data_IF_054428758600
#
_entry.id   IF_054428758600
#
_cell.length_a   1.000
_cell.length_b   1.000
_cell.length_c   1.000
_cell.angle_alpha   90.00
_cell.angle_beta   90.00
_cell.angle_gamma   90.00
#
_symmetry.space_group_name_H-M   'P 1'
#
loop_
_entity.id
_entity.type
_entity.pdbx_description
1 polymer ?
#
# COMPACT_ATOMS: atom_id res chain seq x y z
N UNK A 1 -11.85 -9.31 -8.25
CA UNK A 1 -11.14 -8.13 -7.46
C UNK A 1 -10.50 -7.10 -8.35
N UNK A 2 -10.76 -5.96 -7.34
CA UNK A 2 -10.71 -4.59 -7.62
C UNK A 2 -9.10 -4.73 -7.37
N UNK A 3 -8.34 -3.89 -8.16
CA UNK A 3 -6.92 -3.31 -8.02
C UNK A 3 -6.91 -1.78 -7.34
N UNK A 4 -6.74 -1.16 -6.36
CA UNK A 4 -6.39 0.00 -5.53
C UNK A 4 -4.57 -0.06 -5.72
N UNK A 5 -3.85 1.31 -6.38
CA UNK A 5 -2.73 1.47 -6.34
C UNK A 5 -2.45 2.21 -4.92
N UNK A 6 -1.50 2.05 -4.00
CA UNK A 6 -1.40 2.73 -2.80
C UNK A 6 -0.61 3.57 -2.98
N UNK A 7 -1.03 5.15 -2.49
CA UNK A 7 -0.51 6.41 -2.81
C UNK A 7 0.84 6.83 -2.78
N UNK A 8 1.35 7.22 -3.78
CA UNK A 8 2.94 8.04 -3.43
C UNK A 8 2.98 8.62 -1.74
N UNK A 9 3.96 8.79 -1.38
CA UNK A 9 4.91 9.69 -0.58
C UNK A 9 4.26 10.87 -0.17
N UNK A 10 3.53 11.56 -1.28
CA UNK A 10 3.30 12.96 -1.15
C UNK A 10 2.34 13.70 -2.29
N UNK A 11 1.38 14.13 -2.39
CA UNK A 11 0.29 14.90 -2.98
C UNK A 11 0.75 14.38 -4.66
N UNK A 12 0.09 14.03 -5.41
CA UNK A 12 0.36 13.69 -6.90
C UNK A 12 0.22 14.80 -7.85
N UNK A 13 1.53 15.48 -8.31
CA UNK A 13 1.22 16.26 -9.69
C UNK A 13 0.42 15.31 -11.04
N UNK A 14 -0.23 16.48 -11.42
CA UNK A 14 -0.97 16.02 -12.94
C UNK A 14 0.49 15.41 -13.72
N UNK A 15 0.10 14.42 -14.14
CA UNK A 15 1.35 13.60 -15.22
C UNK A 15 2.44 13.17 -14.94
N UNK A 16 2.30 12.84 -13.28
CA UNK A 16 3.60 12.42 -12.49
C UNK A 16 2.91 11.27 -12.55
N UNK A 17 4.38 10.31 -12.42
CA UNK A 17 4.92 8.78 -12.49
C UNK A 17 4.13 8.60 -11.32
N UNK A 18 3.04 7.64 -11.23
CA UNK A 18 2.69 6.53 -10.42
C UNK A 18 2.66 4.97 -10.39
N UNK A 19 3.62 4.63 -10.03
CA UNK A 19 4.67 3.13 -9.91
C UNK A 19 3.28 2.19 -9.73
N UNK A 20 2.76 2.48 -8.66
CA UNK A 20 1.92 1.33 -8.37
C UNK A 20 0.26 1.45 -9.00
N UNK A 21 0.29 2.22 -9.71
CA UNK A 21 -0.83 2.40 -10.84
C UNK A 21 -0.47 1.97 -11.90
N UNK A 22 1.05 2.29 -12.26
CA UNK A 22 1.66 1.62 -13.57
C UNK A 22 1.40 -0.55 -13.07
N UNK A 23 1.96 -0.62 -11.92
CA UNK A 23 1.43 -2.38 -11.99
C UNK A 23 0.04 -2.87 -12.15
N UNK A 24 -0.67 -2.23 -11.06
CA UNK A 24 -2.33 -2.11 -11.74
C UNK A 24 -2.79 -2.27 -12.76
N UNK A 25 -2.41 -0.97 -13.85
CA UNK A 25 -2.84 -1.64 -14.97
C UNK A 25 -2.18 -2.56 -16.31
N UNK A 26 -1.17 -2.81 -15.67
CA UNK A 26 -0.32 -4.04 -16.17
C UNK A 26 -0.79 -4.91 -15.74
N UNK A 27 -0.96 -5.25 -14.51
CA UNK A 27 -1.58 -6.64 -14.00
C UNK A 27 -3.33 -6.73 -14.75
N UNK A 28 -4.02 -5.64 -14.66
CA UNK A 28 -5.03 -5.63 -15.23
C UNK A 28 -5.12 -5.80 -16.56
N UNK A 29 -4.57 -5.38 -17.31
CA UNK A 29 -4.49 -5.41 -18.79
C UNK A 29 -4.18 -7.54 -19.33
N UNK A 30 -3.42 -7.97 -18.25
CA UNK A 30 -3.21 -9.18 -18.30
C UNK A 30 -4.06 -10.59 -17.61
N UNK A 31 -5.21 -9.58 -17.22
CA UNK A 31 -5.94 -10.53 -16.64
C UNK A 31 -6.18 -10.90 -15.27
N UNK A 32 -5.27 -9.74 -14.49
CA UNK A 32 -5.09 -10.06 -13.01
C UNK A 32 -5.68 -9.31 -12.10
N UNK A 33 -7.22 -8.90 -12.30
CA UNK A 33 -8.10 -7.88 -11.75
C UNK A 33 -9.07 -7.33 -12.63
N UNK A 34 -10.32 -7.15 -12.23
CA UNK A 34 -11.60 -6.74 -12.74
C UNK A 34 -11.43 -5.43 -13.29
N UNK A 35 -10.68 -4.80 -12.76
CA UNK A 35 -10.80 -3.05 -12.59
C UNK A 35 -9.70 -2.11 -11.76
N UNK A 36 -9.42 -1.23 -12.12
CA UNK A 36 -8.15 -0.58 -11.15
C UNK A 36 -8.95 0.51 -10.67
N UNK A 37 -9.24 0.95 -9.33
CA UNK A 37 -9.92 2.45 -9.03
C UNK A 37 -9.13 2.99 -8.09
N UNK A 38 -8.90 4.31 -7.86
CA UNK A 38 -7.74 5.39 -7.47
C UNK A 38 -8.64 5.70 -5.98
N UNK A 39 -9.52 4.81 -5.22
CA UNK A 39 -9.73 4.99 -4.07
C UNK A 39 -8.84 5.75 -2.80
N UNK A 40 -7.64 5.77 -2.87
CA UNK A 40 -6.89 6.06 -2.42
C UNK A 40 -6.19 7.43 -2.60
N UNK A 41 -6.38 8.63 -2.25
CA UNK A 41 -4.89 9.70 -2.64
C UNK A 41 -4.74 10.38 -1.46
N UNK A 42 -3.46 10.65 -1.87
CA UNK A 42 -2.30 11.70 -0.62
C UNK A 42 -2.63 12.73 -0.67
N UNK A 43 -3.49 13.59 0.22
CA UNK A 43 -3.41 14.79 0.57
C UNK A 43 -2.12 15.80 1.22
N UNK A 44 -1.42 15.25 2.35
CA UNK A 44 0.23 15.95 2.66
C UNK A 44 1.26 15.02 2.45
N UNK A 45 2.23 15.75 2.22
CA UNK A 45 3.35 15.11 2.43
C UNK A 45 3.78 14.53 3.52
N UNK A 46 4.04 12.91 3.26
CA UNK A 46 4.58 12.46 4.39
C UNK A 46 6.57 12.08 4.27
N UNK A 47 7.18 12.05 5.51
CA UNK A 47 8.31 11.59 4.94
C UNK A 47 8.89 10.51 4.28
N UNK A 48 9.88 10.23 3.54
CA UNK A 48 9.64 8.46 3.23
C UNK A 48 10.50 7.60 4.10
N UNK A 49 10.09 6.59 4.13
CA UNK A 49 10.67 5.99 5.25
C UNK A 49 11.53 5.09 5.27
N UNK A 50 12.49 4.82 3.63
CA UNK A 50 13.83 4.58 3.32
C UNK A 50 14.82 6.34 3.90
N UNK A 51 14.52 6.91 3.77
CA UNK A 51 15.35 8.47 4.22
C UNK A 51 15.44 8.77 5.75
N UNK A 52 14.53 8.48 5.94
CA UNK A 52 14.45 8.19 7.85
C UNK A 52 15.06 7.48 8.56
N UNK A 53 15.65 7.86 9.96
CA UNK A 53 15.95 7.05 10.89
C UNK A 53 15.26 6.25 11.29
N UNK A 54 15.41 5.39 11.78
CA UNK A 54 14.24 4.32 12.10
C UNK A 54 13.33 4.87 13.70
N UNK A 55 13.76 5.98 14.59
CA UNK A 55 12.80 6.79 15.23
C UNK A 55 12.48 7.76 14.86
N UNK A 56 12.42 8.13 13.25
CA UNK A 56 11.76 9.45 12.60
C UNK A 56 10.55 8.80 11.54
N UNK A 57 10.70 7.58 11.72
CA UNK A 57 9.66 6.67 10.29
C UNK A 57 8.71 7.31 10.82
N UNK A 58 7.39 7.18 9.75
CA UNK A 58 6.28 7.90 9.98
C UNK A 58 5.15 6.49 10.62
N UNK A 59 4.66 6.94 11.48
CA UNK A 59 3.62 5.58 12.11
C UNK A 59 2.51 5.64 11.61
N UNK A 60 1.57 4.88 11.64
CA UNK A 60 -0.02 4.76 11.24
C UNK A 60 -0.59 5.84 10.98
N UNK A 61 -0.89 6.52 11.88
CA UNK A 61 -1.87 8.10 12.17
C UNK A 61 -0.69 8.75 11.05
N UNK A 62 0.11 8.99 10.90
CA UNK A 62 1.03 9.64 10.39
C UNK A 62 0.22 9.78 8.74
N UNK A 63 0.19 8.25 8.76
CA UNK A 63 -0.30 7.84 7.04
C UNK A 63 -2.22 8.06 6.56
N UNK A 64 -2.55 7.83 7.87
CA UNK A 64 -4.48 8.28 8.22
C UNK A 64 -4.46 9.44 8.24
N UNK A 65 -3.76 9.95 8.39
CA UNK A 65 -4.13 11.70 8.37
C UNK A 65 -3.46 12.56 7.11
N UNK A 66 -3.15 11.70 6.27
CA UNK A 66 -2.22 11.96 4.78
C UNK A 66 -3.01 11.61 3.87
N UNK A 67 -3.69 10.56 3.87
CA UNK A 67 -4.47 9.85 2.84
C UNK A 67 -6.39 10.36 3.10
N UNK A 68 -6.74 10.57 1.84
CA UNK A 68 -7.87 10.46 1.91
C UNK A 68 -8.56 9.32 1.12
N UNK A 69 -9.81 8.88 1.52
CA UNK A 69 -10.01 7.03 1.18
C UNK A 69 -11.69 8.04 0.32
N UNK A 70 -12.15 7.79 -1.27
CA UNK A 70 -13.13 8.29 -2.07
C UNK A 70 -14.16 6.88 -1.53
N UNK A 71 -15.96 7.40 -1.19
CA UNK A 71 -16.82 5.87 -1.33
C UNK A 71 -17.04 5.78 -2.84
N UNK A 72 -16.44 4.49 -3.21
CA UNK A 72 -16.79 4.19 -4.35
C UNK A 72 -18.36 4.01 -4.57
N UNK A 73 -19.48 3.66 -5.74
CA UNK A 73 -20.75 3.92 -6.20
C UNK A 73 -20.88 2.56 -6.64
N UNK A 74 -20.38 1.60 -6.63
CA UNK A 74 -20.25 0.03 -6.41
C UNK A 74 -19.06 -0.38 -5.15
N UNK A 75 -19.63 -1.00 -4.29
CA UNK A 75 -18.31 -1.46 -3.44
C UNK A 75 -18.10 -2.34 -3.92
N UNK A 76 -17.11 -2.38 -3.90
CA UNK A 76 -16.61 -4.33 -4.40
C UNK A 76 -16.02 -4.96 -3.32
N UNK A 77 -16.75 -6.44 -3.42
CA UNK A 77 -16.29 -7.52 -2.41
C UNK A 77 -14.32 -8.30 -2.23
N UNK A 78 -14.15 -7.22 -2.98
CA UNK A 78 -12.31 -8.01 -2.85
C UNK A 78 -11.65 -6.93 -3.96
N UNK A 79 -10.55 -6.43 -2.92
CA UNK A 79 -9.92 -5.02 -2.98
C UNK A 79 -8.35 -5.58 -3.15
N UNK A 80 -7.27 -5.38 -3.40
CA UNK A 80 -6.01 -5.68 -3.99
C UNK A 80 -5.05 -4.17 -3.83
N UNK A 81 -4.70 -3.81 -2.61
CA UNK A 81 -3.93 -2.54 -2.48
C UNK A 81 -2.63 -2.93 -3.10
N UNK A 82 -2.21 -2.42 -4.45
CA UNK A 82 -1.19 -2.89 -4.99
C UNK A 82 0.09 -1.93 -4.35
N UNK A 83 1.40 -1.96 -4.32
CA UNK A 83 2.45 -0.92 -4.44
C UNK A 83 3.76 -1.94 -4.74
N UNK A 84 4.74 -0.78 -5.43
CA UNK A 84 5.95 -1.20 -5.82
C UNK A 84 7.07 -1.97 -4.57
N UNK A 85 7.15 -0.99 -3.16
CA UNK A 85 8.01 -1.49 -2.41
C UNK A 85 7.39 -1.64 -1.22
N UNK A 86 7.00 -2.40 -0.52
CA UNK A 86 6.34 -3.03 1.09
C UNK A 86 7.98 -2.50 1.83
N UNK A 87 7.62 -2.24 2.86
CA UNK A 87 8.71 -1.94 4.32
C UNK A 87 8.18 -2.82 5.45
N UNK A 88 7.94 -1.81 5.89
CA UNK A 88 6.85 -2.13 7.54
C UNK A 88 5.58 -2.42 7.34
N UNK A 89 5.08 -2.03 6.02
CA UNK A 89 3.73 -2.15 5.63
C UNK A 89 2.58 -1.05 6.37
N UNK A 90 3.32 -0.31 7.05
CA UNK A 90 2.66 0.84 7.63
C UNK A 90 2.01 2.05 6.51
N UNK A 91 2.13 2.47 5.71
CA UNK A 91 1.35 2.88 4.33
C UNK A 91 0.22 1.98 3.96
N UNK A 92 0.97 0.80 3.60
CA UNK A 92 -0.21 -0.47 3.29
C UNK A 92 -1.58 -0.99 4.25
N UNK A 93 -1.26 -0.92 5.67
CA UNK A 93 -1.64 -0.78 6.90
C UNK A 93 -3.00 0.14 6.99
N UNK A 94 -2.23 1.59 7.08
CA UNK A 94 -3.26 2.50 7.04
C UNK A 94 -4.52 2.74 5.78
N UNK A 95 -3.68 2.28 4.61
CA UNK A 95 -4.54 2.16 3.22
C UNK A 95 -5.92 1.17 3.36
N UNK A 96 -5.34 0.18 4.27
CA UNK A 96 -6.42 -0.84 4.38
C UNK A 96 -7.53 -0.45 5.52
N UNK A 97 -7.07 0.34 5.94
CA UNK A 97 -8.23 0.59 7.55
C UNK A 97 -8.82 1.75 6.80
N UNK A 98 -8.68 2.42 5.81
CA UNK A 98 -9.36 3.95 5.00
C UNK A 98 -10.10 2.86 4.38
N UNK A 99 -9.76 2.01 3.79
CA UNK A 99 -10.72 1.29 2.37
C UNK A 99 -11.70 0.10 3.73
N UNK A 100 -11.49 -0.32 4.41
CA UNK A 100 -12.13 -0.47 5.62
C UNK A 100 -13.40 0.26 5.81
N UNK A 101 -13.32 1.75 6.02
CA UNK A 101 -14.33 2.27 6.57
C UNK A 101 -15.02 2.74 5.25
N UNK A 102 -14.74 2.59 3.84
CA UNK A 102 -15.03 2.56 2.80
C UNK A 102 -15.99 1.58 2.15
N UNK A 103 -15.63 0.51 2.28
CA UNK A 103 -15.45 -0.80 1.83
C UNK A 103 -15.61 -1.92 2.50
N UNK A 104 -16.44 -1.91 3.90
CA UNK A 104 -16.79 -2.46 5.24
C UNK A 104 -16.57 -3.80 4.91
N UNK A 105 -17.46 -4.47 3.96
CA UNK A 105 -17.42 -5.89 3.53
C UNK A 105 -16.36 -6.88 2.84
N UNK A 106 -15.72 -5.60 2.35
CA UNK A 106 -14.26 -6.20 1.22
C UNK A 106 -13.31 -7.14 1.94
N UNK A 107 -13.07 -7.97 1.56
CA UNK A 107 -11.84 -8.96 1.47
C UNK A 107 -10.49 -8.35 1.14
N UNK A 108 -9.68 -7.14 2.19
CA UNK A 108 -8.94 -6.50 1.85
C UNK A 108 -7.31 -7.37 1.85
N UNK A 109 -7.01 -7.40 0.21
CA UNK A 109 -5.46 -8.06 0.43
C UNK A 109 -4.12 -6.82 -0.25
N UNK A 110 -3.10 -7.27 0.10
CA UNK A 110 -1.98 -6.52 -0.39
C UNK A 110 -0.75 -7.49 -1.27
N UNK A 111 -0.42 -6.60 -2.25
CA UNK A 111 0.54 -6.94 -3.11
C UNK A 111 1.24 -6.03 -3.25
N UNK A 112 2.94 -6.56 -3.12
CA UNK A 112 3.45 -5.61 -3.62
C UNK A 112 4.81 -6.13 -4.58
N UNK A 113 5.36 -5.82 -5.65
CA UNK A 113 6.47 -6.19 -5.98
C UNK A 113 7.84 -6.91 -5.36
N UNK A 114 8.18 -5.78 -4.47
CA UNK A 114 9.14 -5.78 -3.47
C UNK A 114 8.99 -5.68 -2.25
N UNK A 115 9.76 -6.23 -1.61
CA UNK A 115 10.24 -6.35 -0.10
C UNK A 115 11.39 -5.90 0.31
N UNK A 116 11.32 -4.98 1.48
CA UNK A 116 12.31 -4.77 2.57
C UNK A 116 12.65 -5.86 3.37
N UNK A 117 13.79 -6.87 3.23
CA UNK A 117 14.50 -7.81 4.32
C UNK A 117 15.12 -7.28 5.69
N UNK A 118 15.33 -5.94 5.48
CA UNK A 118 16.34 -5.67 6.65
C UNK A 118 17.74 -4.95 5.68
N UNK A 119 18.71 -4.96 6.66
CA UNK A 119 20.29 -5.35 5.95
C UNK A 119 20.22 -6.75 5.58
N UNK A 120 20.67 -7.19 4.59
CA UNK A 120 21.01 -8.54 4.11
C UNK A 120 22.30 -8.36 3.08
N UNK A 121 23.43 -9.16 3.90
CA UNK A 121 24.81 -8.62 3.27
C UNK A 121 24.97 -8.77 1.60
N UNK A 122 24.01 -10.11 1.15
CA UNK A 122 23.74 -10.56 -0.07
C UNK A 122 22.02 -10.69 -0.14
N UNK A 123 21.88 -10.72 -1.36
CA UNK A 123 20.43 -10.64 -2.32
C UNK A 123 20.78 -12.44 -3.58
N UNK A 124 20.57 -13.68 -2.73
CA UNK A 124 20.31 -14.72 -3.39
C UNK A 124 19.37 -15.40 -4.73
N UNK A 125 18.45 -14.62 -4.11
CA UNK A 125 17.42 -14.78 -4.61
C UNK A 125 16.68 -13.91 -5.37
N UNK A 126 16.04 -13.48 -6.93
CA UNK A 126 15.30 -12.25 -7.31
C UNK A 126 13.96 -12.57 -7.14
N UNK A 127 13.82 -14.00 -7.11
CA UNK A 127 12.61 -14.31 -6.91
C UNK A 127 12.36 -14.85 -5.89
N UNK A 128 11.60 -14.26 -4.50
CA UNK A 128 11.46 -15.07 -3.64
C UNK A 128 10.23 -14.74 -2.77
N UNK A 129 9.03 -15.13 -3.43
CA UNK A 129 7.24 -14.56 -2.89
C UNK A 129 7.06 -15.09 -1.47
N UNK A 130 6.83 -13.97 -0.75
CA UNK A 130 6.18 -14.02 0.24
C UNK A 130 4.95 -14.18 1.13
N UNK A 131 4.40 -14.42 1.95
CA UNK A 131 2.75 -14.58 2.01
C UNK A 131 2.66 -14.62 3.45
N UNK A 132 2.14 -13.71 4.07
CA UNK A 132 1.95 -13.14 5.63
C UNK A 132 1.46 -12.29 5.90
N UNK A 133 0.68 -11.80 7.29
CA UNK A 133 0.10 -10.75 8.05
C UNK A 133 0.70 -10.01 8.06
N UNK A 134 -0.02 -8.75 7.83
CA UNK A 134 0.82 -7.14 8.84
C UNK A 134 -0.20 -6.72 9.81
N UNK A 135 0.28 -6.88 10.91
CA UNK A 135 -0.48 -6.98 12.05
C UNK A 135 -0.43 -5.08 12.75
N UNK A 136 -1.28 -4.45 13.05
CA UNK A 136 -1.19 -2.89 13.78
C UNK A 136 -1.32 -2.68 15.13
N UNK A 137 -0.19 -2.03 15.89
CA UNK A 137 0.02 -1.91 17.16
C UNK A 137 -1.47 -0.56 17.36
N UNK A 138 -1.57 -0.32 18.71
CA UNK A 138 -2.43 0.87 19.25
C UNK A 138 -0.70 2.37 19.27
N UNK A 139 0.17 1.50 19.28
CA UNK A 139 1.89 2.35 19.25
C UNK A 139 1.69 3.28 17.67
N UNK A 140 0.63 2.66 16.65
CA UNK A 140 1.11 3.22 15.38
C UNK A 140 1.86 2.34 14.54
N UNK A 141 2.57 1.33 15.52
CA UNK A 141 3.55 0.71 14.40
C UNK A 141 3.16 -0.60 13.70
N UNK A 142 3.76 -1.51 13.31
CA UNK A 142 3.03 -2.93 12.59
C UNK A 142 4.51 -3.63 12.85
N UNK A 143 4.01 -4.93 12.98
CA UNK A 143 4.48 -5.92 12.54
C UNK A 143 4.42 -6.69 11.17
N UNK A 144 5.29 -7.59 10.64
CA UNK A 144 5.05 -8.48 9.63
C UNK A 144 5.66 -9.69 9.74
N UNK A 145 4.49 -10.71 9.50
CA UNK A 145 4.66 -12.07 10.21
C UNK A 145 4.87 -12.69 8.25
N UNK A 146 6.15 -12.92 8.01
CA UNK A 146 6.14 -13.49 6.60
C UNK A 146 5.45 -14.98 6.19
#
# INVERSE_FOLDING_TARGET
>A
MTLVPAPRSAPLPDGALWPAKVICDVLHEHGFGQDVQTYLTRTKAVPRSSNSPAADRPLVPVHLDSIEAERPFFVPDKVTIVDDVLTMGRTSFACAELLRAVCPDAEIRIFAMIRTQGLQDDIEKIVDPATGIIVGYPSGKTHRDP
#
